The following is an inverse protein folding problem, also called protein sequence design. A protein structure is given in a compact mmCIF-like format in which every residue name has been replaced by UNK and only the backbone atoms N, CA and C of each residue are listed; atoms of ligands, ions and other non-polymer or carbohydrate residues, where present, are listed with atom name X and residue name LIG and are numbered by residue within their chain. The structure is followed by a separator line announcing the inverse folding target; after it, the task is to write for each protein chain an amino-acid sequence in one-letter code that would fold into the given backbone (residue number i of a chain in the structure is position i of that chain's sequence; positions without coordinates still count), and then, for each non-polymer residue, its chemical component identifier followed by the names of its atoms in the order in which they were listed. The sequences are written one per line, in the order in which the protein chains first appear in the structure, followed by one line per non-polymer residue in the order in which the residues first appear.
data_IF_156607153107
#
_entry.id   IF_156607153107
#
_cell.length_a   1.000
_cell.length_b   1.000
_cell.length_c   1.000
_cell.angle_alpha   90.00
_cell.angle_beta   90.00
_cell.angle_gamma   90.00
#
_symmetry.space_group_name_H-M   'P 1'
#
loop_
_entity.id
_entity.type
_entity.pdbx_description
1 polymer ?
#
# COMPACT_ATOMS: atom_id res chain seq x y z
N UNK A 1 4.14 3.87 1.08
CA UNK A 1 2.61 3.89 1.72
C UNK A 1 1.93 2.43 1.21
N UNK A 2 1.35 2.27 2.33
CA UNK A 2 1.04 0.29 2.11
C UNK A 2 -0.46 1.06 2.77
N UNK A 3 -1.50 0.15 1.21
CA UNK A 3 -2.23 -0.41 0.89
C UNK A 3 -2.90 -2.10 1.81
N UNK A 4 -4.22 -2.01 1.86
CA UNK A 4 -4.84 -3.18 2.20
C UNK A 4 -4.95 -3.85 1.93
N UNK A 5 -5.74 -5.12 1.93
CA UNK A 5 -6.28 -5.99 1.34
C UNK A 5 -7.55 -5.91 0.28
N UNK A 6 -8.81 -6.45 0.05
CA UNK A 6 -9.60 -6.32 -0.74
C UNK A 6 -9.87 -5.22 -1.84
N UNK A 7 -8.80 -5.05 -2.22
CA UNK A 7 -8.72 -3.80 -3.43
C UNK A 7 -9.24 -4.71 -4.55
N UNK A 8 -10.33 -4.21 -5.62
CA UNK A 8 -10.23 -5.06 -6.93
C UNK A 8 -9.30 -5.06 -7.70
N UNK A 9 -8.97 -5.84 -8.61
CA UNK A 9 -7.69 -5.98 -9.20
C UNK A 9 -8.27 -5.37 -10.70
N UNK A 10 -9.12 -5.20 -10.79
CA UNK A 10 -9.87 -5.07 -12.27
C UNK A 10 -10.56 -3.45 -12.41
N UNK A 11 -10.64 -2.00 -12.72
CA UNK A 11 -11.97 -1.55 -13.30
C UNK A 11 -12.94 -2.08 -13.03
N UNK A 12 -13.37 -2.65 -13.92
CA UNK A 12 -14.14 -3.59 -13.95
C UNK A 12 -14.98 -4.32 -12.62
N UNK A 13 -14.65 -4.73 -11.70
CA UNK A 13 -14.62 -5.51 -10.99
C UNK A 13 -14.75 -4.41 -10.19
N UNK A 14 -13.89 -2.91 -10.38
CA UNK A 14 -14.20 -1.85 -9.18
C UNK A 14 -15.59 -1.04 -9.07
N UNK A 15 -16.15 -1.19 -10.41
CA UNK A 15 -17.10 0.04 -10.70
C UNK A 15 -18.96 -0.71 -10.01
N UNK A 16 -18.40 -1.80 -9.88
CA UNK A 16 -19.73 -2.41 -8.83
C UNK A 16 -19.82 -1.67 -8.01
N UNK A 17 -19.00 -1.25 -6.48
CA UNK A 17 -19.32 -0.25 -5.25
C UNK A 17 -18.81 1.07 -5.60
N UNK A 18 -19.02 1.96 -5.38
CA UNK A 18 -18.44 3.48 -5.50
C UNK A 18 -16.87 3.37 -4.53
N UNK A 19 -17.04 2.92 -3.04
CA UNK A 19 -15.59 2.80 -2.23
C UNK A 19 -14.63 1.81 -3.05
N UNK A 20 -15.26 1.08 -3.86
CA UNK A 20 -14.41 -0.21 -4.25
C UNK A 20 -13.50 0.38 -5.46
N UNK A 21 -14.25 1.40 -6.05
CA UNK A 21 -13.75 1.88 -6.83
C UNK A 21 -12.78 2.92 -6.47
N UNK A 22 -13.22 3.55 -5.95
CA UNK A 22 -12.31 4.85 -5.25
C UNK A 22 -11.09 4.05 -4.27
N UNK A 23 -11.31 3.30 -4.10
CA UNK A 23 -9.72 2.37 -3.61
C UNK A 23 -8.81 1.87 -4.81
N UNK A 24 -9.34 1.29 -5.77
CA UNK A 24 -9.05 0.69 -6.60
C UNK A 24 -8.45 2.19 -7.53
N UNK A 25 -9.18 3.16 -7.97
CA UNK A 25 -8.47 4.56 -8.04
C UNK A 25 -7.11 4.75 -7.72
N UNK A 26 -7.28 5.05 -6.27
CA UNK A 26 -6.23 5.82 -4.67
C UNK A 26 -5.05 4.85 -4.92
N UNK A 27 -5.37 3.24 -5.40
CA UNK A 27 -4.26 2.55 -5.49
C UNK A 27 -3.39 2.50 -6.93
N UNK A 28 -4.44 3.03 -8.15
CA UNK A 28 -3.57 3.25 -9.19
C UNK A 28 -2.45 4.45 -9.04
N UNK A 29 -3.63 6.01 -8.82
CA UNK A 29 -3.06 6.74 -8.48
C UNK A 29 -1.67 6.87 -7.32
N UNK A 30 -1.80 6.06 -6.76
CA UNK A 30 -0.28 6.34 -5.66
C UNK A 30 0.19 5.76 -6.29
N UNK A 31 0.76 4.58 -7.25
CA UNK A 31 1.93 3.90 -7.83
C UNK A 31 2.37 5.21 -8.98
N UNK A 32 1.38 5.71 -9.64
CA UNK A 32 1.65 7.01 -10.49
C UNK A 32 2.34 8.14 -9.80
N UNK A 33 2.23 8.60 -8.70
CA UNK A 33 3.11 9.40 -7.90
C UNK A 33 4.28 8.87 -7.34
N UNK A 34 4.12 7.66 -6.94
CA UNK A 34 5.84 7.10 -6.74
C UNK A 34 6.67 7.49 -7.66
N UNK A 35 5.96 6.69 -8.80
CA UNK A 35 6.77 6.77 -10.15
C UNK A 35 7.36 8.21 -10.34
N UNK A 36 6.31 9.21 -10.72
CA UNK A 36 6.82 10.69 -10.45
C UNK A 36 7.53 11.19 -9.97
N UNK A 37 7.85 10.77 -8.59
CA UNK A 37 8.44 11.04 -7.59
C UNK A 37 10.18 10.86 -7.49
N UNK A 38 10.09 9.36 -8.23
CA UNK A 38 11.40 8.58 -8.58
C UNK A 38 12.02 9.03 -9.59
N UNK A 39 11.03 8.94 -10.43
CA UNK A 39 11.93 9.94 -11.42
C UNK A 39 12.14 11.78 -12.00
N UNK A 40 11.94 11.95 -10.59
CA UNK A 40 12.70 13.39 -10.23
C UNK A 40 13.93 13.45 -9.17
N UNK A 41 14.11 12.06 -8.84
CA UNK A 41 15.06 11.80 -7.81
C UNK A 41 15.00 12.01 -6.08
N UNK A 42 13.45 11.65 -6.09
CA UNK A 42 12.95 10.96 -4.46
C UNK A 42 12.88 9.87 -4.71
N UNK A 43 12.32 9.32 -3.51
CA UNK A 43 12.30 8.04 -3.17
C UNK A 43 11.27 7.69 -2.23
N UNK A 44 9.96 7.24 -3.22
CA UNK A 44 8.70 6.77 -2.56
C UNK A 44 8.36 4.94 -3.39
N UNK A 45 7.50 4.62 -2.17
CA UNK A 45 7.41 3.04 -2.07
C UNK A 45 5.96 3.12 -2.01
N UNK A 46 5.42 2.36 -2.74
CA UNK A 46 4.09 2.18 -2.52
C UNK A 46 3.91 0.54 -2.43
N UNK A 47 3.39 0.08 -1.51
CA UNK A 47 3.22 -1.50 -1.07
C UNK A 47 1.80 -1.73 -0.81
N UNK A 48 1.22 -3.00 -2.12
CA UNK A 48 0.01 -3.31 -1.89
C UNK A 48 -0.08 -4.93 -0.96
N UNK A 49 0.21 -4.98 0.19
CA UNK A 49 0.31 -5.89 1.20
C UNK A 49 -0.05 -7.23 0.79
N UNK A 50 -1.07 -7.40 0.24
CA UNK A 50 -1.23 -8.93 -0.37
C UNK A 50 -0.06 -9.39 -1.32
N UNK A 51 0.56 -8.38 -2.16
CA UNK A 51 1.29 -8.59 -3.61
C UNK A 51 2.62 -9.25 -2.82
N UNK A 52 2.86 -8.86 -1.43
CA UNK A 52 4.14 -9.35 -0.75
C UNK A 52 3.74 -10.80 0.33
N UNK A 53 2.66 -11.31 -0.19
CA UNK A 53 2.21 -12.14 1.26
C UNK A 53 1.21 -11.60 2.41
N UNK A 54 1.48 -10.54 2.33
CA UNK A 54 0.47 -10.40 3.71
C UNK A 54 -1.01 -10.15 3.53
N UNK A 55 -2.00 -10.97 3.85
CA UNK A 55 -3.37 -10.93 3.43
C UNK A 55 -3.95 -10.70 4.70
N UNK A 56 -5.61 -10.33 4.19
CA UNK A 56 -6.33 -9.76 5.42
C UNK A 56 -6.80 -8.67 5.92
N UNK A 57 -5.45 -7.86 5.97
CA UNK A 57 -5.50 -6.38 6.13
C UNK A 57 -6.79 -5.41 5.75
N UNK A 58 -7.04 -4.70 6.57
CA UNK A 58 -7.85 -3.57 6.16
C UNK A 58 -7.74 -2.11 5.80
N UNK A 59 -8.39 -1.03 5.46
CA UNK A 59 -7.87 0.31 5.38
C UNK A 59 -6.99 0.37 6.94
N UNK A 60 -7.16 -0.10 7.88
CA UNK A 60 -6.31 0.66 9.09
C UNK A 60 -5.18 -1.00 9.55
N UNK A 61 -4.16 -0.66 8.59
CA UNK A 61 -3.09 -1.75 9.10
C UNK A 61 -2.62 -1.83 10.40
N UNK A 62 -2.34 -0.47 10.78
CA UNK A 62 -1.69 -0.36 12.04
C UNK A 62 -2.41 -0.79 12.92
N UNK A 63 -4.46 -1.11 13.12
CA UNK A 63 -4.90 -1.38 14.13
C UNK A 63 -5.86 -2.82 14.07
N UNK A 64 -4.99 -3.39 12.48
CA UNK A 64 -5.26 -5.04 12.30
C UNK A 64 -4.94 -5.89 13.08
N UNK A 65 -5.31 -7.08 13.54
CA UNK A 65 -5.14 -8.55 13.96
C UNK A 65 -3.53 -8.63 13.78
N UNK A 66 -2.68 -8.55 12.59
CA UNK A 66 -1.51 -8.86 12.19
C UNK A 66 -0.55 -7.45 12.19
N UNK A 67 -1.08 -6.43 13.00
CA UNK A 67 -0.34 -5.33 12.95
C UNK A 67 0.97 -5.30 13.20
N UNK A 68 1.31 -6.30 13.86
CA UNK A 68 3.03 -6.58 14.33
C UNK A 68 4.16 -6.64 13.17
N UNK A 69 3.13 -7.53 12.24
CA UNK A 69 3.90 -7.94 10.74
C UNK A 69 3.83 -6.70 9.67
N UNK A 70 2.52 -5.61 9.75
CA UNK A 70 2.74 -4.46 8.93
C UNK A 70 4.05 -3.40 9.61
N UNK A 71 3.57 -3.48 11.06
CA UNK A 71 5.20 -2.64 11.73
C UNK A 71 6.44 -3.00 11.44
N UNK A 72 6.51 -4.61 11.40
CA UNK A 72 7.98 -4.82 11.06
C UNK A 72 8.28 -4.39 9.68
N UNK A 73 7.43 -4.81 8.18
CA UNK A 73 7.68 -3.72 7.20
C UNK A 73 8.37 -2.30 7.29
N UNK A 74 7.26 -1.71 8.23
CA UNK A 74 7.99 -0.41 8.15
C UNK A 74 9.02 -0.02 8.85
N UNK A 75 9.70 -0.90 9.85
CA UNK A 75 10.80 -0.72 10.58
C UNK A 75 11.56 -1.12 9.77
N UNK A 76 11.85 -2.58 8.91
CA UNK A 76 12.81 -2.92 7.84
C UNK A 76 13.17 -1.62 6.78
N UNK A 77 12.10 -0.31 6.18
CA UNK A 77 11.79 0.35 5.53
C UNK A 77 12.68 1.31 6.36
N UNK A 78 12.46 1.94 7.44
CA UNK A 78 13.19 2.83 7.78
C UNK A 78 14.70 2.27 8.10
N UNK A 79 15.10 1.25 8.48
CA UNK A 79 16.16 0.47 8.95
C UNK A 79 17.20 0.99 7.06
N UNK A 80 16.92 0.53 6.17
CA UNK A 80 17.62 0.91 5.03
C UNK A 80 17.54 2.14 4.21
N UNK A 81 17.28 2.75 5.15
CA UNK A 81 16.70 4.63 4.88
C UNK A 81 18.11 5.35 5.96
N UNK A 82 18.12 4.23 6.93
CA UNK A 82 19.09 4.82 7.94
C UNK A 82 18.24 5.78 9.10
N UNK A 83 16.70 5.23 9.16
CA UNK A 83 15.78 6.03 10.28
C UNK A 83 15.77 5.57 11.47
N UNK A 84 16.45 4.27 11.50
CA UNK A 84 15.81 3.26 12.54
C UNK A 84 17.00 2.22 12.89
N UNK A 85 17.34 2.24 14.28
CA UNK A 85 18.13 1.24 14.37
C UNK A 85 18.07 -0.61 14.47
#
# INVERSE_FOLDING_TARGET
MYFGDFIPKSRKEAREYPLSYAWNVRLELARKWAELINANGGNANVVHLPEIGLKGNTHFPFADLNNRKVAALLKTWLKTKGFYE
#
